data_IF_631082295073
#
_entry.id   IF_631082295073
#
_cell.length_a   1.000
_cell.length_b   1.000
_cell.length_c   1.000
_cell.angle_alpha   90.00
_cell.angle_beta   90.00
_cell.angle_gamma   90.00
#
_symmetry.space_group_name_H-M   'P 1'
#
loop_
_entity.id
_entity.type
_entity.pdbx_description
1 polymer ?
#
# COMPACT_ATOMS: atom_id res chain seq x y z
N UNK A 1 -2.84 -25.10 38.63
CA UNK A 1 -1.06 -24.98 37.61
C UNK A 1 -1.42 -24.17 36.69
N UNK A 2 -1.25 -22.90 36.99
CA UNK A 2 -1.27 -21.97 35.54
C UNK A 2 0.47 -22.09 34.87
N UNK A 3 0.49 -23.24 34.14
CA UNK A 3 1.93 -23.29 33.35
C UNK A 3 1.93 -22.28 32.13
N UNK A 4 3.05 -21.05 32.43
CA UNK A 4 3.25 -20.93 31.54
C UNK A 4 3.46 -21.17 29.97
N UNK A 5 2.91 -21.30 28.96
CA UNK A 5 3.18 -22.33 27.73
C UNK A 5 3.60 -21.25 26.38
N UNK A 6 4.78 -21.34 26.00
CA UNK A 6 5.16 -20.38 25.19
C UNK A 6 4.89 -21.01 23.88
N UNK A 7 3.92 -20.03 22.73
CA UNK A 7 3.30 -20.50 21.46
C UNK A 7 3.07 -19.40 19.89
N UNK A 8 3.26 -19.88 19.10
CA UNK A 8 3.49 -19.11 17.80
C UNK A 8 2.29 -19.66 17.40
N UNK A 9 1.45 -18.36 16.56
CA UNK A 9 0.44 -18.36 15.50
C UNK A 9 0.90 -18.31 14.54
N UNK A 10 0.68 -19.51 13.58
CA UNK A 10 1.07 -19.56 12.41
C UNK A 10 0.07 -19.74 11.32
N UNK A 11 0.21 -19.05 10.17
CA UNK A 11 -1.01 -19.55 9.11
C UNK A 11 -0.86 -20.61 7.97
N UNK A 12 -2.31 -21.09 7.89
CA UNK A 12 -1.81 -22.78 7.13
C UNK A 12 -3.00 -22.24 6.08
N UNK A 13 -3.12 -23.13 5.26
CA UNK A 13 -4.55 -23.63 3.63
C UNK A 13 -5.04 -23.75 4.61
N UNK A 14 -7.10 -23.63 4.12
CA UNK A 14 -7.71 -23.73 5.24
C UNK A 14 -8.05 -25.39 5.59
N UNK A 15 -7.83 -26.51 4.01
CA UNK A 15 -7.42 -27.67 3.85
C UNK A 15 -6.49 -28.49 5.23
N UNK A 16 -5.53 -28.12 5.42
CA UNK A 16 -4.21 -28.77 6.14
C UNK A 16 -4.81 -28.41 8.05
N UNK A 17 -5.63 -27.31 8.31
CA UNK A 17 -6.14 -27.22 9.78
C UNK A 17 -6.22 -28.13 10.41
N UNK A 18 -7.69 -28.92 9.81
CA UNK A 18 -7.81 -30.71 10.37
C UNK A 18 -6.89 -31.33 10.74
N UNK A 19 -5.88 -31.92 9.60
CA UNK A 19 -4.54 -32.33 9.78
C UNK A 19 -3.73 -32.06 10.27
N UNK A 20 -3.44 -30.82 10.50
CA UNK A 20 -2.18 -30.54 11.49
C UNK A 20 -2.56 -30.39 12.90
N UNK A 21 -4.14 -30.36 13.10
CA UNK A 21 -4.75 -30.30 14.66
C UNK A 21 -4.39 -30.99 15.11
N UNK A 22 -4.09 -32.62 14.60
CA UNK A 22 -4.23 -33.63 14.84
C UNK A 22 -2.96 -34.40 15.46
N UNK A 23 -1.94 -33.64 15.40
CA UNK A 23 -0.43 -33.68 15.41
C UNK A 23 0.07 -33.00 16.68
N UNK A 24 0.87 -33.31 17.50
CA UNK A 24 1.07 -33.69 18.82
C UNK A 24 1.83 -32.08 19.09
N UNK A 25 1.75 -31.07 19.87
CA UNK A 25 2.11 -29.94 19.99
C UNK A 25 1.32 -28.87 18.65
N UNK A 26 0.37 -29.07 18.36
CA UNK A 26 -0.17 -28.47 17.25
C UNK A 26 -1.77 -28.35 17.30
N UNK A 27 -1.82 -27.19 18.05
CA UNK A 27 -3.98 -26.29 18.46
C UNK A 27 -4.35 -25.59 17.44
N UNK A 28 -5.39 -25.63 17.52
CA UNK A 28 -6.41 -24.44 17.02
C UNK A 28 -5.94 -23.29 17.35
N UNK A 29 -5.83 -22.28 16.59
CA UNK A 29 -5.33 -20.80 17.21
C UNK A 29 -6.19 -20.10 18.02
N UNK A 30 -5.41 -19.63 19.21
CA UNK A 30 -6.10 -19.39 20.07
C UNK A 30 -6.14 -17.51 19.10
N UNK A 31 -7.76 -16.86 19.35
CA UNK A 31 -7.80 -15.42 18.78
C UNK A 31 -7.89 -15.17 17.76
N UNK A 32 -7.34 -16.32 16.48
CA UNK A 32 -7.66 -16.35 15.28
C UNK A 32 -8.82 -17.24 14.64
N UNK A 33 -9.01 -17.11 13.52
CA UNK A 33 -9.76 -17.72 12.56
C UNK A 33 -9.07 -19.36 12.70
N UNK A 34 -9.71 -20.34 13.35
CA UNK A 34 -9.68 -21.28 13.15
C UNK A 34 -9.41 -22.27 12.12
N UNK A 35 -10.03 -21.89 10.94
CA UNK A 35 -10.22 -22.37 9.98
C UNK A 35 -8.82 -22.09 8.93
N UNK A 36 -7.74 -21.07 9.42
CA UNK A 36 -6.62 -20.50 8.41
C UNK A 36 -5.59 -20.87 9.26
N UNK A 37 -5.67 -20.57 10.76
CA UNK A 37 -4.50 -20.33 11.81
C UNK A 37 -4.20 -21.49 12.60
N UNK A 38 -3.33 -22.06 12.86
CA UNK A 38 -2.99 -22.54 13.88
C UNK A 38 -1.82 -22.51 14.86
N UNK A 39 -1.52 -23.01 16.29
CA UNK A 39 -0.92 -22.45 17.24
C UNK A 39 0.15 -23.54 17.59
N UNK A 40 1.16 -23.16 17.24
CA UNK A 40 2.53 -24.01 17.79
C UNK A 40 3.02 -23.67 19.50
N UNK A 41 3.45 -25.28 20.05
CA UNK A 41 3.91 -24.99 21.18
C UNK A 41 5.04 -25.10 20.99
N UNK A 42 5.75 -24.19 21.60
CA UNK A 42 7.43 -24.07 21.73
C UNK A 42 8.00 -24.85 22.93
N UNK A 43 7.90 -26.42 23.31
CA UNK A 43 8.27 -26.80 24.55
C UNK A 43 8.60 -28.18 24.16
N UNK A 44 9.91 -28.24 22.91
CA UNK A 44 10.17 -29.34 22.60
C UNK A 44 9.50 -30.51 21.85
N UNK A 45 7.66 -30.50 21.79
CA UNK A 45 7.19 -31.30 21.37
C UNK A 45 7.52 -31.14 19.93
N UNK A 46 7.20 -30.39 18.94
CA UNK A 46 7.42 -30.64 17.75
C UNK A 46 9.24 -29.94 17.58
N UNK A 47 9.54 -30.84 16.53
CA UNK A 47 11.27 -30.66 16.01
C UNK A 47 11.42 -29.49 15.10
N UNK A 48 12.45 -28.71 15.38
CA UNK A 48 12.70 -27.67 14.90
C UNK A 48 12.62 -27.49 13.44
N UNK A 49 12.40 -28.43 13.21
CA UNK A 49 12.33 -28.17 11.35
C UNK A 49 10.80 -28.44 11.02
N UNK A 50 9.98 -28.61 11.56
CA UNK A 50 8.59 -28.77 11.25
C UNK A 50 8.08 -27.71 11.85
N UNK A 51 8.49 -26.86 12.74
CA UNK A 51 8.54 -25.17 13.06
C UNK A 51 8.65 -24.84 12.12
N UNK A 52 10.16 -24.68 11.73
CA UNK A 52 10.80 -23.73 10.63
C UNK A 52 9.76 -23.89 9.21
N UNK A 53 9.43 -24.99 8.66
CA UNK A 53 8.78 -25.48 7.89
C UNK A 53 7.25 -24.97 7.42
N UNK A 54 6.02 -25.02 8.85
CA UNK A 54 4.99 -24.34 8.97
C UNK A 54 5.29 -22.56 9.42
N UNK A 55 6.42 -22.27 9.79
CA UNK A 55 6.70 -20.33 9.78
C UNK A 55 7.20 -20.27 8.23
N UNK A 56 7.84 -21.08 7.69
CA UNK A 56 8.42 -20.77 6.28
C UNK A 56 7.16 -20.48 5.57
N UNK A 57 6.15 -21.31 5.63
CA UNK A 57 4.36 -21.45 5.15
C UNK A 57 3.80 -20.39 4.90
N UNK A 58 3.48 -20.06 6.62
CA UNK A 58 3.16 -19.00 6.98
C UNK A 58 3.22 -17.80 6.58
N UNK A 59 4.92 -17.63 6.38
CA UNK A 59 5.55 -16.50 6.32
C UNK A 59 5.00 -16.20 4.23
N UNK A 60 5.08 -16.99 3.96
CA UNK A 60 4.64 -17.03 1.99
C UNK A 60 3.46 -16.45 1.69
N UNK A 61 2.51 -17.52 3.09
CA UNK A 61 0.80 -17.01 2.61
C UNK A 61 0.71 -15.75 3.34
N UNK A 62 1.31 -15.13 4.55
CA UNK A 62 1.11 -13.93 4.91
C UNK A 62 1.40 -12.66 4.00
N UNK A 63 2.81 -12.69 3.47
CA UNK A 63 4.06 -12.16 2.63
C UNK A 63 2.80 -11.29 1.76
N UNK A 64 2.59 -10.64 1.52
CA UNK A 64 1.52 -9.63 0.32
C UNK A 64 2.25 -10.35 -0.48
N UNK A 65 1.86 -11.11 -1.47
CA UNK A 65 2.31 -11.11 -2.53
C UNK A 65 2.66 -9.24 -3.65
N UNK A 66 3.88 -9.65 -2.99
CA UNK A 66 4.45 -8.40 -4.54
C UNK A 66 3.61 -8.68 -5.35
N UNK A 67 3.27 -7.87 -6.32
CA UNK A 67 2.47 -8.61 -7.28
C UNK A 67 4.00 -7.81 -8.66
N UNK A 68 4.95 -9.41 -8.45
CA UNK A 68 5.96 -9.78 -9.44
C UNK A 68 5.35 -10.49 -10.26
N UNK A 69 4.27 -10.83 -11.22
CA UNK A 69 3.40 -11.39 -12.38
C UNK A 69 3.34 -10.04 -12.71
N UNK A 70 3.99 -9.49 -13.70
CA UNK A 70 3.63 -8.59 -14.59
C UNK A 70 2.04 -9.15 -15.71
N UNK A 71 0.77 -9.70 -14.35
CA UNK A 71 -0.20 -9.41 -15.01
C UNK A 71 -0.41 -8.08 -15.99
N UNK A 72 -1.28 -8.04 -17.07
CA UNK A 72 -1.76 -7.26 -17.60
C UNK A 72 -2.92 -6.41 -16.36
N UNK A 73 -2.44 -6.03 -15.12
CA UNK A 73 -3.42 -5.20 -14.39
C UNK A 73 -3.47 -3.73 -14.63
N UNK A 74 -4.45 -3.29 -15.28
CA UNK A 74 -4.63 -1.99 -16.24
C UNK A 74 -4.59 -0.75 -15.11
N UNK A 75 -3.54 0.10 -15.13
CA UNK A 75 -3.21 1.00 -14.32
C UNK A 75 -4.19 1.45 -14.10
N UNK A 76 -3.91 1.23 -12.13
CA UNK A 76 -4.81 2.31 -11.62
C UNK A 76 -4.88 3.91 -11.47
N UNK A 77 -5.53 4.88 -11.19
CA UNK A 77 -5.68 6.16 -11.29
C UNK A 77 -6.17 6.86 -10.02
N UNK A 78 -4.89 7.74 -9.41
CA UNK A 78 -5.29 8.04 -7.93
C UNK A 78 -5.29 9.70 -8.34
N UNK A 79 -5.99 9.95 -6.89
CA UNK A 79 -5.18 11.59 -6.93
C UNK A 79 -5.04 11.86 -5.29
N UNK A 80 -3.93 12.36 -5.19
CA UNK A 80 -3.12 12.29 -3.77
C UNK A 80 -3.13 13.95 -3.45
N UNK A 81 -3.48 14.69 -2.25
CA UNK A 81 -3.14 15.73 -1.77
C UNK A 81 -1.51 16.28 -1.78
N UNK A 82 -1.65 17.18 -2.22
CA UNK A 82 -0.10 18.03 -1.56
C UNK A 82 -0.15 18.94 -1.28
N UNK A 83 0.45 19.22 -0.08
CA UNK A 83 0.72 20.59 0.48
C UNK A 83 1.61 21.30 0.51
N UNK A 84 1.74 22.36 -0.26
CA UNK A 84 3.20 22.85 -0.64
C UNK A 84 4.10 23.83 0.79
N UNK A 85 3.25 24.25 1.88
CA UNK A 85 3.26 24.70 3.18
C UNK A 85 4.19 23.19 4.03
N UNK A 86 4.14 22.01 4.02
CA UNK A 86 4.72 20.98 4.05
C UNK A 86 6.09 20.46 3.59
N UNK A 87 5.53 20.56 1.66
CA UNK A 87 7.06 20.50 0.86
C UNK A 87 6.59 20.60 -0.68
N UNK A 88 7.96 21.35 -1.16
CA UNK A 88 7.79 22.48 -2.40
C UNK A 88 7.99 21.61 -3.22
N UNK A 89 7.12 20.99 -3.99
CA UNK A 89 6.82 19.91 -4.86
C UNK A 89 7.10 20.80 -5.82
N UNK A 90 6.69 21.93 -6.13
CA UNK A 90 6.66 22.97 -7.37
C UNK A 90 8.38 23.31 -7.65
N UNK A 91 9.05 23.42 -6.76
CA UNK A 91 10.80 23.75 -6.72
C UNK A 91 11.22 22.21 -7.35
N UNK A 92 10.73 21.19 -6.14
CA UNK A 92 11.25 20.01 -6.63
C UNK A 92 11.42 19.31 -7.74
N UNK A 93 10.09 19.36 -8.84
CA UNK A 93 9.81 19.14 -9.92
C UNK A 93 10.13 19.79 -10.99
N UNK A 94 11.22 21.35 -10.46
CA UNK A 94 12.45 21.84 -11.55
C UNK A 94 13.50 21.50 -11.55
N UNK A 95 13.81 21.13 -10.68
CA UNK A 95 15.20 20.22 -10.07
C UNK A 95 15.23 18.80 -11.37
N UNK A 96 14.39 18.14 -11.08
CA UNK A 96 14.17 16.79 -11.36
C UNK A 96 12.56 16.08 -11.90
N UNK A 97 12.75 15.39 -12.96
CA UNK A 97 11.16 14.79 -13.12
C UNK A 97 10.60 13.27 -12.64
N UNK A 98 11.52 12.89 -10.88
CA UNK A 98 11.59 11.96 -10.51
C UNK A 98 11.55 12.60 -8.96
N UNK A 99 10.22 12.55 -8.17
CA UNK A 99 10.43 12.73 -6.71
C UNK A 99 10.47 11.78 -5.71
N UNK A 100 10.84 11.60 -4.25
CA UNK A 100 10.46 10.39 -3.70
C UNK A 100 9.32 11.55 -2.63
N UNK A 101 8.25 10.43 -2.20
CA UNK A 101 6.73 10.98 -1.72
C UNK A 101 6.72 9.79 -0.77
N UNK A 102 5.10 10.60 -0.17
CA UNK A 102 5.13 9.47 1.30
C UNK A 102 3.57 8.67 0.28
N UNK A 103 4.01 7.27 0.37
CA UNK A 103 3.03 6.42 -0.43
C UNK A 103 2.30 6.51 0.60
N UNK A 104 0.81 5.97 -0.27
CA UNK A 104 -0.51 6.41 0.54
C UNK A 104 -1.29 5.15 -0.34
N UNK A 105 -2.05 4.30 0.64
CA UNK A 105 -2.45 3.29 0.63
C UNK A 105 -1.88 2.18 -0.73
N UNK A 106 -2.53 1.26 -1.52
CA UNK A 106 -2.53 0.74 -2.56
C UNK A 106 -2.08 1.15 -3.81
N UNK A 107 -1.43 2.03 -3.92
CA UNK A 107 -0.69 2.34 -4.92
C UNK A 107 0.68 1.34 -5.27
N UNK A 108 0.47 1.17 -6.82
CA UNK A 108 1.85 0.47 -7.39
C UNK A 108 2.19 0.90 -8.46
N UNK A 109 2.95 -0.07 -8.76
CA UNK A 109 4.32 0.70 -9.99
C UNK A 109 3.33 0.46 -11.21
N UNK A 110 3.44 1.46 -12.31
CA UNK A 110 2.54 1.99 -13.31
C UNK A 110 1.65 2.52 -12.47
N UNK A 111 0.89 2.82 -11.47
CA UNK A 111 -0.31 3.65 -11.31
C UNK A 111 0.17 5.30 -11.84
N UNK A 112 -0.97 5.25 -12.56
CA UNK A 112 -0.90 7.31 -12.90
C UNK A 112 -1.41 8.06 -11.50
N UNK A 113 -0.76 8.85 -10.93
CA UNK A 113 -0.74 9.55 -9.62
C UNK A 113 -1.40 11.30 -10.01
N UNK A 114 -2.42 11.81 -9.89
CA UNK A 114 -2.57 13.20 -10.38
C UNK A 114 -2.54 13.15 -8.82
N UNK A 115 -1.58 14.89 -8.67
CA UNK A 115 -1.17 15.99 -7.45
C UNK A 115 -2.16 16.94 -7.64
N UNK A 116 -3.27 16.76 -6.76
CA UNK A 116 -3.75 17.58 -6.20
C UNK A 116 -3.16 18.82 -5.23
N UNK A 117 -2.35 19.85 -5.60
CA UNK A 117 -1.90 21.05 -5.11
C UNK A 117 -2.86 21.85 -4.03
N UNK A 118 -3.07 21.85 -2.72
CA UNK A 118 -3.33 22.54 -1.86
C UNK A 118 -3.35 24.23 -1.92
N UNK A 119 -4.31 24.94 -1.18
CA UNK A 119 -3.86 26.28 -0.71
C UNK A 119 -2.34 26.24 -0.93
N UNK A 120 -2.42 27.59 -2.03
CA UNK A 120 -2.71 28.68 -2.77
C UNK A 120 -3.32 28.29 -3.88
N UNK A 121 -2.96 27.19 -4.57
CA UNK A 121 -3.03 26.66 -6.06
C UNK A 121 -4.42 26.00 -5.78
N UNK A 122 -5.29 25.24 -5.28
CA UNK A 122 -6.44 24.61 -5.50
C UNK A 122 -6.43 23.98 -6.35
N UNK A 123 -5.58 23.07 -7.37
CA UNK A 123 -5.90 22.68 -8.68
C UNK A 123 -5.34 21.48 -8.39
N UNK A 124 -5.66 20.31 -9.83
CA UNK A 124 -4.53 19.42 -10.26
C UNK A 124 -3.21 19.93 -10.92
N UNK A 125 -2.05 19.67 -10.43
CA UNK A 125 -0.67 20.62 -11.62
C UNK A 125 0.00 19.39 -12.02
N UNK A 126 -0.03 18.60 -11.52
CA UNK A 126 0.42 17.37 -11.90
C UNK A 126 -0.10 15.73 -12.12
N UNK A 127 0.26 15.19 -13.77
CA UNK A 127 0.31 14.09 -12.98
C UNK A 127 1.52 13.15 -13.46
N UNK A 128 1.57 11.99 -12.52
CA UNK A 128 2.98 11.45 -12.49
C UNK A 128 3.01 9.76 -12.53
N UNK A 129 3.49 9.15 -12.81
CA UNK A 129 3.11 7.73 -12.38
C UNK A 129 4.64 6.71 -11.70
N UNK A 130 3.85 5.98 -10.68
CA UNK A 130 4.74 5.53 -9.61
C UNK A 130 5.60 4.75 -10.23
N UNK A 131 7.17 4.80 -10.45
CA UNK A 131 8.13 4.59 -10.79
C UNK A 131 8.71 2.98 -9.77
N UNK A 132 8.50 3.52 -8.50
CA UNK A 132 9.19 2.38 -7.35
C UNK A 132 8.45 2.75 -5.98
N UNK A 133 7.92 1.58 -5.38
CA UNK A 133 6.71 2.02 -4.71
C UNK A 133 7.60 0.90 -3.23
N UNK A 134 6.51 1.00 -2.14
CA UNK A 134 7.25 -0.01 -1.07
C UNK A 134 9.04 0.32 -0.46
N UNK A 135 9.42 1.82 -0.28
CA UNK A 135 10.62 2.48 0.12
C UNK A 135 10.61 2.75 1.17
N UNK A 136 11.48 2.07 2.08
CA UNK A 136 11.58 2.59 3.48
C UNK A 136 11.74 4.23 3.55
N UNK A 137 11.00 4.80 4.17
CA UNK A 137 11.09 6.17 4.30
C UNK A 137 12.53 6.51 4.88
N UNK A 138 13.33 7.35 5.15
CA UNK A 138 14.51 7.85 5.84
C UNK A 138 14.48 8.41 7.23
N UNK A 139 13.03 8.68 7.07
CA UNK A 139 12.70 9.69 8.33
C UNK A 139 12.34 8.73 9.72
N UNK A 140 12.65 9.41 10.96
CA UNK A 140 13.30 8.21 12.34
C UNK A 140 11.93 8.94 12.81
N UNK A 141 11.04 8.47 12.25
CA UNK A 141 9.56 8.58 13.22
C UNK A 141 9.50 7.09 13.88
N UNK A 142 10.21 6.89 14.61
CA UNK A 142 10.13 5.71 15.59
C UNK A 142 8.88 5.15 16.03
N UNK A 143 7.46 5.45 15.43
CA UNK A 143 6.60 4.98 16.03
C UNK A 143 5.45 4.11 14.38
N UNK A 144 5.83 4.15 13.77
CA UNK A 144 5.55 3.24 12.27
C UNK A 144 6.56 3.41 11.32
N UNK A 145 6.64 1.87 10.71
CA UNK A 145 7.34 2.00 9.43
C UNK A 145 6.46 2.77 8.71
N UNK A 146 6.83 3.88 7.30
CA UNK A 146 6.26 4.25 6.62
C UNK A 146 7.28 4.26 5.03
N UNK A 147 6.65 3.76 4.54
CA UNK A 147 6.85 3.83 3.27
C UNK A 147 6.61 4.93 2.66
N UNK A 148 7.49 4.74 1.59
CA UNK A 148 7.82 6.63 0.41
C UNK A 148 7.37 5.78 -0.71
N UNK A 149 7.30 6.30 -2.05
CA UNK A 149 7.18 5.75 -3.59
C UNK A 149 8.26 6.76 -4.11
N UNK A 150 8.50 6.85 -5.09
CA UNK A 150 8.99 7.47 -6.60
C UNK A 150 7.97 7.61 -7.34
N UNK A 151 7.54 9.13 -7.68
CA UNK A 151 6.54 9.60 -8.56
C UNK A 151 7.21 10.41 -9.50
N UNK A 152 7.10 9.89 -10.85
CA UNK A 152 7.87 10.77 -12.84
C UNK A 152 6.61 11.05 -12.87
N UNK A 153 6.88 12.79 -12.84
CA UNK A 153 6.13 13.79 -13.48
C UNK A 153 5.64 13.45 -15.10
N UNK A 154 5.39 12.98 -15.60
CA UNK A 154 4.98 12.98 -16.78
C UNK A 154 3.98 13.81 -17.59
N UNK A 155 3.04 14.74 -17.06
CA UNK A 155 3.00 15.94 -17.58
C UNK A 155 2.23 17.11 -17.01
N UNK A 156 2.36 18.44 -16.71
CA UNK A 156 2.24 19.86 -15.62
C UNK A 156 0.90 20.22 -16.26
N UNK A 157 -0.48 20.83 -15.15
CA UNK A 157 -1.17 21.51 -16.01
C UNK A 157 -0.92 22.80 -15.32
N UNK A 158 -1.34 24.08 -16.20
CA UNK A 158 -1.87 25.16 -15.99
C UNK A 158 -2.72 25.09 -14.47
N UNK A 159 -2.56 26.34 -13.46
CA UNK A 159 -3.26 25.88 -12.44
C UNK A 159 -4.89 26.69 -12.92
N UNK A 160 -5.43 27.25 -14.15
CA UNK A 160 -6.57 27.40 -14.27
C UNK A 160 -7.24 25.96 -14.81
N UNK A 161 -6.44 24.88 -15.36
CA UNK A 161 -7.04 24.06 -16.05
C UNK A 161 -8.00 23.22 -15.04
N UNK A 162 -7.46 22.54 -14.26
CA UNK A 162 -8.67 21.85 -13.32
C UNK A 162 -8.28 21.82 -12.15
N UNK A 163 -9.06 23.49 -11.43
CA UNK A 163 -9.10 23.69 -10.07
C UNK A 163 -10.67 22.94 -9.32
N UNK A 164 -10.10 23.02 -7.73
CA UNK A 164 -11.02 22.50 -7.54
C UNK A 164 -13.15 22.68 -8.06
N UNK A 165 -13.46 24.04 -8.24
CA UNK A 165 -14.67 24.04 -8.95
C UNK A 165 -14.83 23.02 -10.26
N UNK A 166 -13.72 23.02 -10.82
CA UNK A 166 -14.16 22.04 -12.31
C UNK A 166 -13.85 20.47 -11.79
N UNK A 167 -13.33 20.07 -10.67
CA UNK A 167 -13.34 18.89 -9.96
C UNK A 167 -14.85 18.83 -9.39
N UNK A 168 -15.06 19.41 -8.76
CA UNK A 168 -16.41 19.32 -7.76
C UNK A 168 -17.38 18.84 -8.64
N UNK A 169 -17.67 19.58 -10.59
CA UNK A 169 -18.38 19.27 -11.23
C UNK A 169 -18.64 17.83 -11.48
N UNK A 170 -17.36 17.32 -11.38
CA UNK A 170 -16.91 15.88 -12.30
C UNK A 170 -16.88 15.12 -10.76
N UNK A 171 -17.74 15.03 -9.71
CA UNK A 171 -17.92 14.39 -8.86
C UNK A 171 -16.80 13.92 -7.58
N UNK A 172 -16.13 15.36 -7.73
CA UNK A 172 -14.85 15.09 -6.52
C UNK A 172 -14.82 16.58 -6.07
N UNK A 173 -15.39 16.38 -4.55
CA UNK A 173 -16.08 17.49 -3.62
C UNK A 173 -14.39 17.78 -3.11
N UNK A 174 -13.55 17.12 -3.00
CA UNK A 174 -11.95 17.80 -2.39
C UNK A 174 -11.16 16.47 -2.24
N UNK A 175 -9.99 16.68 -1.65
CA UNK A 175 -8.89 15.62 -1.63
C UNK A 175 -8.31 16.14 -0.09
N UNK A 176 -8.54 14.97 0.06
CA UNK A 176 -7.91 15.24 1.66
C UNK A 176 -6.94 14.43 2.05
N UNK A 177 -7.01 12.91 1.66
CA UNK A 177 -6.37 11.98 0.94
C UNK A 177 -6.43 11.05 0.14
N UNK A 178 -5.70 9.78 0.02
CA UNK A 178 -5.92 9.06 -1.03
C UNK A 178 -7.52 9.03 -1.85
N UNK A 179 -7.49 9.09 -3.07
CA UNK A 179 -8.78 9.02 -3.45
C UNK A 179 -8.95 8.13 -5.43
N UNK A 180 -9.71 7.41 -5.49
CA UNK A 180 -9.82 7.19 -7.03
C UNK A 180 -10.50 8.33 -7.63
N UNK A 181 -9.95 8.59 -8.90
CA UNK A 181 -10.45 9.48 -9.56
C UNK A 181 -11.81 9.28 -10.13
N UNK A 182 -13.34 9.27 -10.47
CA UNK A 182 -14.54 9.39 -11.30
C UNK A 182 -13.58 9.63 -12.91
N UNK A 183 -14.65 8.54 -13.56
CA UNK A 183 -14.85 8.42 -14.94
C UNK A 183 -14.29 9.71 -15.79
N UNK A 184 -15.75 10.43 -15.18
CA UNK A 184 -15.92 11.73 -16.01
C UNK A 184 -14.56 12.70 -15.79
N UNK A 185 -13.95 13.00 -14.52
CA UNK A 185 -12.78 13.68 -14.56
C UNK A 185 -11.24 13.29 -14.80
N UNK A 186 -11.31 11.38 -15.40
CA UNK A 186 -10.50 11.48 -15.88
C UNK A 186 -10.66 11.46 -17.26
N UNK A 187 -11.57 11.58 -18.13
CA UNK A 187 -11.41 11.46 -19.40
C UNK A 187 -11.59 13.10 -19.79
N UNK A 188 -12.19 14.08 -18.99
CA UNK A 188 -11.51 15.33 -18.85
C UNK A 188 -10.13 15.71 -19.14
N UNK A 189 -9.54 15.06 -17.97
CA UNK A 189 -7.62 15.19 -17.96
C UNK A 189 -7.13 14.32 -19.22
N UNK A 190 -7.98 13.36 -19.68
CA UNK A 190 -6.74 12.48 -20.67
C UNK A 190 -7.61 13.52 -22.05
N UNK A 191 -8.64 14.37 -22.27
CA UNK A 191 -8.68 14.68 -23.63
C UNK A 191 -7.93 15.92 -23.74
N UNK A 192 -7.22 16.73 -22.75
CA UNK A 192 -6.64 17.97 -23.35
C UNK A 192 -5.19 17.31 -23.59
N UNK A 193 -4.95 17.40 -24.68
CA UNK A 193 -3.69 17.33 -25.19
C UNK A 193 -2.21 17.98 -24.97
#
# INVERSE_FOLDING_TARGET
DGAVIEAINVKIPPEEGKRLCGTAGIYPAWHMSKKSWVSLILDDTLPDGQIMELLDASYRLTKKKKSGSKQDTVPHTWIIPANPYYYDIVSAFRKTDVVEWKQAGHIEEGDTVYMYMAAPYSAILYRCEAVEVDIPCRKEDKKRERYCMRIRRNKTYDRSFCPLSEMRKRGVPGVRGLRTITAELKRYLDETK
#
